data_IF_422943059017
#
_entry.id   IF_422943059017
#
_cell.length_a   1.000
_cell.length_b   1.000
_cell.length_c   1.000
_cell.angle_alpha   90.00
_cell.angle_beta   90.00
_cell.angle_gamma   90.00
#
_symmetry.space_group_name_H-M   'P 1'
#
loop_
_entity.id
_entity.type
_entity.pdbx_description
1 polymer ?
#
# COMPACT_ATOMS: atom_id res chain seq x y z
N UNK A 1 -8.95 -10.00 -13.74
CA UNK A 1 -8.96 -8.77 -13.80
C UNK A 1 -8.16 -7.82 -12.60
N UNK A 2 -8.25 -8.49 -11.39
CA UNK A 2 -7.98 -7.28 -10.63
C UNK A 2 -6.00 -7.33 -10.11
N UNK A 3 -5.02 -8.69 -10.36
CA UNK A 3 -3.90 -8.74 -10.23
C UNK A 3 -3.19 -8.42 -11.63
N UNK A 4 -3.95 -8.24 -12.94
CA UNK A 4 -2.90 -8.00 -14.46
C UNK A 4 -3.37 -7.00 -14.34
N UNK A 5 -4.05 -5.85 -13.32
CA UNK A 5 -4.78 -4.66 -13.55
C UNK A 5 -3.44 -3.92 -12.55
N UNK A 6 -3.21 -4.46 -11.38
CA UNK A 6 -2.05 -4.24 -10.85
C UNK A 6 -0.95 -3.74 -11.44
N UNK A 7 -0.50 -4.99 -11.85
CA UNK A 7 1.05 -5.76 -12.70
C UNK A 7 1.10 -4.12 -13.38
N UNK A 8 0.27 -3.70 -14.29
CA UNK A 8 0.32 -2.47 -15.35
C UNK A 8 0.26 -1.36 -14.71
N UNK A 9 0.06 -1.02 -13.47
CA UNK A 9 0.37 0.58 -13.04
C UNK A 9 1.88 0.59 -12.85
N UNK A 10 2.20 1.55 -13.51
CA UNK A 10 3.89 1.73 -13.19
C UNK A 10 4.17 2.39 -11.45
N UNK A 11 5.31 2.02 -11.34
CA UNK A 11 5.80 2.60 -10.09
C UNK A 11 6.24 3.81 -10.33
N UNK A 12 6.07 4.56 -9.25
CA UNK A 12 6.62 6.20 -9.44
C UNK A 12 7.89 6.25 -9.42
N UNK A 13 8.44 7.04 -10.68
CA UNK A 13 10.23 7.41 -10.47
C UNK A 13 9.79 8.70 -10.01
N UNK A 14 9.60 9.72 -9.49
CA UNK A 14 9.89 10.46 -8.45
C UNK A 14 8.91 10.21 -7.37
N UNK A 15 10.48 10.16 -6.15
CA UNK A 15 9.83 9.78 -4.76
C UNK A 15 10.36 10.61 -3.80
N UNK A 16 10.81 9.71 -2.54
CA UNK A 16 11.20 10.82 -1.39
C UNK A 16 10.55 11.89 -0.83
N UNK A 17 9.32 12.07 -0.60
CA UNK A 17 8.95 13.59 -0.52
C UNK A 17 8.76 13.58 1.14
N UNK A 18 8.65 14.17 1.69
CA UNK A 18 8.41 14.70 3.67
C UNK A 18 7.19 14.28 3.60
N UNK A 19 6.48 13.05 3.88
CA UNK A 19 5.07 12.93 4.39
C UNK A 19 4.08 12.66 5.47
N UNK A 20 4.23 13.92 6.08
CA UNK A 20 3.75 13.84 7.82
C UNK A 20 2.91 12.87 7.99
N UNK A 21 3.13 11.89 8.87
CA UNK A 21 2.15 10.50 9.07
C UNK A 21 1.95 10.17 10.59
N UNK A 22 1.11 9.65 11.12
CA UNK A 22 1.14 9.03 12.30
C UNK A 22 0.72 7.28 12.43
N UNK A 23 0.35 6.89 11.39
CA UNK A 23 0.31 5.57 10.94
C UNK A 23 0.71 5.26 9.94
N UNK A 24 0.85 3.04 9.53
CA UNK A 24 0.93 2.90 8.01
C UNK A 24 -0.15 3.18 7.63
N UNK A 25 -1.22 2.82 7.85
CA UNK A 25 -2.46 3.04 7.37
C UNK A 25 -2.56 4.98 6.55
N UNK A 26 -2.70 6.26 7.62
CA UNK A 26 -2.23 6.93 7.22
C UNK A 26 -1.70 7.51 6.00
N UNK A 27 -0.32 7.18 6.14
CA UNK A 27 0.70 7.30 5.27
C UNK A 27 0.43 6.55 3.98
N UNK A 28 -0.20 5.89 3.85
CA UNK A 28 -0.72 4.80 2.84
C UNK A 28 -1.35 5.15 1.97
N UNK A 29 -2.80 6.12 2.65
CA UNK A 29 -3.98 6.94 2.39
C UNK A 29 -3.34 8.20 1.80
N UNK A 30 -2.29 9.18 2.31
CA UNK A 30 -1.49 10.06 1.73
C UNK A 30 -0.42 10.09 0.69
N UNK A 31 -0.07 9.05 0.55
CA UNK A 31 0.68 8.17 -0.62
C UNK A 31 0.10 7.90 -1.83
N UNK A 32 -1.46 7.60 -1.93
CA UNK A 32 -2.38 7.18 -2.80
C UNK A 32 -3.06 8.64 -3.25
N UNK A 33 -3.43 9.69 -2.47
CA UNK A 33 -3.60 10.76 -2.53
C UNK A 33 -2.73 11.84 -3.20
N UNK A 34 -1.09 11.92 -2.64
CA UNK A 34 -0.17 12.56 -3.74
C UNK A 34 0.41 11.83 -4.79
N UNK A 35 0.49 10.60 -5.11
CA UNK A 35 1.03 9.75 -6.09
C UNK A 35 -0.30 9.37 -7.19
N UNK A 36 -1.30 9.92 -6.78
CA UNK A 36 -2.92 9.56 -7.48
C UNK A 36 -2.67 8.12 -8.13
N UNK A 37 -2.01 7.40 -7.49
CA UNK A 37 -2.00 5.50 -7.36
C UNK A 37 -2.93 4.93 -6.84
N UNK A 38 -3.31 3.89 -6.66
CA UNK A 38 -3.98 2.68 -6.19
C UNK A 38 -2.81 2.01 -5.02
N UNK A 39 -3.00 1.41 -3.81
CA UNK A 39 -1.50 0.40 -3.26
C UNK A 39 -2.75 -0.96 -3.28
N UNK A 40 -1.74 -1.71 -3.72
CA UNK A 40 -2.39 -3.55 -4.21
C UNK A 40 -3.14 -3.92 -2.52
N UNK A 41 -3.80 -4.61 -2.64
CA UNK A 41 -4.77 -5.25 -1.74
C UNK A 41 -4.34 -5.89 -0.38
N UNK A 42 -3.17 -6.94 -0.83
CA UNK A 42 -1.73 -6.80 0.15
C UNK A 42 -1.08 -6.05 0.91
N UNK A 43 -0.44 -4.81 0.32
CA UNK A 43 -0.05 -3.41 0.70
C UNK A 43 -1.19 -3.04 1.82
N UNK A 44 -2.61 -2.74 1.64
CA UNK A 44 -3.60 -2.68 2.43
C UNK A 44 -3.85 -3.21 3.74
N UNK A 45 -3.66 -4.51 3.25
CA UNK A 45 -4.11 -5.49 5.09
C UNK A 45 -2.89 -5.17 5.60
N UNK A 46 -1.00 -5.16 5.04
CA UNK A 46 0.50 -5.32 5.23
C UNK A 46 0.27 -3.89 6.45
N UNK A 47 -0.15 -2.79 5.47
CA UNK A 47 0.05 -1.55 6.32
C UNK A 47 -0.86 -1.61 7.79
N UNK A 48 -2.23 -2.06 7.78
CA UNK A 48 -2.98 -2.57 8.75
C UNK A 48 -2.46 -3.20 10.04
N UNK A 49 -2.09 -4.08 9.17
CA UNK A 49 -1.49 -5.34 10.12
C UNK A 49 -0.06 -4.10 10.78
N UNK A 50 0.73 -3.88 10.43
CA UNK A 50 1.65 -3.10 11.01
C UNK A 50 1.18 -2.38 12.06
N UNK A 51 0.10 -1.41 11.78
CA UNK A 51 -0.34 -0.55 12.50
C UNK A 51 -1.07 -1.90 14.03
N UNK A 52 -1.68 -2.61 13.51
CA UNK A 52 -2.25 -3.22 14.85
C UNK A 52 -1.25 -4.19 15.58
N UNK A 53 0.30 -4.08 15.55
CA UNK A 53 1.10 -4.83 16.07
C UNK A 53 1.58 -3.76 16.90
N UNK A 54 1.48 -2.48 17.08
CA UNK A 54 1.83 -1.70 18.13
C UNK A 54 0.83 -1.50 19.56
N UNK A 55 -0.26 -2.08 19.23
CA UNK A 55 -1.19 -2.11 20.04
C UNK A 55 -0.87 -3.18 21.31
N UNK A 56 -0.83 -2.55 22.61
CA UNK A 56 -0.16 -3.33 23.71
C UNK A 56 0.96 -2.69 23.80
N UNK A 57 1.89 -2.29 23.36
CA UNK A 57 3.03 -1.40 23.46
C UNK A 57 3.21 -0.08 23.90
N UNK A 58 4.46 0.01 24.88
CA UNK A 58 4.77 1.07 25.56
C UNK A 58 4.27 2.36 24.60
N UNK A 59 5.11 1.94 23.15
CA UNK A 59 5.29 3.35 22.24
C UNK A 59 3.69 3.81 21.52
N UNK A 60 2.26 3.03 21.97
CA UNK A 60 1.34 2.82 21.28
C UNK A 60 0.88 4.06 20.69
N UNK A 61 0.51 4.75 21.77
CA UNK A 61 -0.01 6.31 21.42
C UNK A 61 1.44 7.13 20.81
N UNK A 62 2.59 6.70 20.45
CA UNK A 62 3.58 7.43 20.03
C UNK A 62 3.47 8.13 18.31
N UNK A 63 3.29 8.90 18.02
CA UNK A 63 2.96 9.26 16.52
C UNK A 63 4.08 9.12 15.66
N UNK A 64 3.84 8.14 14.40
CA UNK A 64 4.72 6.80 13.86
C UNK A 64 6.15 7.56 13.55
N UNK A 65 5.34 9.08 12.79
CA UNK A 65 6.77 9.50 12.55
C UNK A 65 7.59 10.19 13.11
N UNK A 66 7.68 10.18 14.37
CA UNK A 66 8.71 10.33 15.80
C UNK A 66 9.77 9.07 15.68
N UNK A 67 8.69 8.11 14.98
CA UNK A 67 10.05 6.43 15.54
C UNK A 67 10.63 6.50 14.04
N UNK A 68 9.44 6.80 12.92
CA UNK A 68 10.42 6.38 11.60
C UNK A 68 10.50 7.45 10.79
N UNK A 69 11.62 7.84 10.23
CA UNK A 69 11.75 9.00 9.62
C UNK A 69 10.65 8.56 8.04
N UNK A 70 10.05 9.65 7.41
CA UNK A 70 9.17 9.39 6.35
C UNK A 70 9.36 8.75 5.30
N UNK A 71 10.92 9.36 5.08
CA UNK A 71 11.45 8.38 3.80
C UNK A 71 11.76 7.43 3.79
N UNK A 72 12.15 6.59 4.53
CA UNK A 72 12.08 5.40 5.14
C UNK A 72 10.51 4.77 4.82
N UNK A 73 10.12 4.96 5.48
CA UNK A 73 8.67 4.87 6.19
C UNK A 73 7.95 4.82 4.83
N UNK A 74 8.12 5.93 3.51
CA UNK A 74 7.48 6.18 2.11
C UNK A 74 8.17 4.77 1.12
N UNK A 75 9.93 4.77 1.72
CA UNK A 75 10.29 3.79 0.77
C UNK A 75 9.99 2.17 0.90
N UNK A 76 9.51 1.85 2.40
CA UNK A 76 9.06 0.71 2.95
C UNK A 76 7.55 0.18 2.08
N UNK A 77 6.84 1.26 1.86
CA UNK A 77 5.89 1.01 1.47
C UNK A 77 6.14 0.51 -0.11
N UNK A 78 6.95 1.62 -0.66
CA UNK A 78 7.32 1.14 -2.23
C UNK A 78 7.54 0.08 -2.74
N UNK A 79 8.59 -0.53 -1.73
CA UNK A 79 9.33 -2.01 -1.92
C UNK A 79 8.22 -2.84 -1.26
N UNK A 80 7.30 -3.17 -0.63
CA UNK A 80 6.40 -3.78 -0.39
C UNK A 80 5.21 -3.75 -1.77
N UNK A 81 5.07 -2.66 -2.12
CA UNK A 81 3.72 -2.47 -3.27
C UNK A 81 4.64 -3.22 -4.01
N UNK A 82 6.13 -3.21 -4.57
CA UNK A 82 6.38 -3.68 -5.98
C UNK A 82 6.90 -5.05 -5.91
N UNK A 83 6.91 -5.44 -4.59
CA UNK A 83 6.69 -7.23 -4.30
C UNK A 83 5.23 -7.44 -4.75
N UNK A 84 4.26 -6.72 -4.26
CA UNK A 84 2.74 -7.02 -4.34
C UNK A 84 2.34 -7.64 -5.79
N UNK A 85 2.98 -6.13 -6.31
CA UNK A 85 2.45 -6.37 -7.32
C UNK A 85 2.77 -7.50 -9.24
N UNK A 86 4.02 -7.40 -8.09
CA UNK A 86 4.79 -7.86 -9.25
C UNK A 86 4.96 -9.92 -9.26
N UNK A 87 4.65 -10.06 -7.91
CA UNK A 87 4.68 -11.51 -7.32
C UNK A 87 3.59 -12.33 -6.95
N UNK A 88 2.47 -11.46 -7.27
CA UNK A 88 1.37 -12.14 -6.25
C UNK A 88 0.43 -12.69 -7.51
N UNK A 89 0.17 -14.42 -7.29
CA UNK A 89 -0.90 -14.87 -7.97
C UNK A 89 -2.18 -14.76 -7.56
N UNK A 90 -3.05 -14.48 -8.69
CA UNK A 90 -4.37 -14.39 -8.78
C UNK A 90 -5.22 -15.56 -8.03
N UNK A 91 -4.61 -16.89 -7.72
CA UNK A 91 -5.18 -17.74 -6.95
C UNK A 91 -5.06 -17.51 -5.68
N UNK A 92 -3.97 -16.71 -5.51
CA UNK A 92 -3.55 -16.21 -3.75
C UNK A 92 -4.61 -15.53 -3.49
N UNK A 93 -4.59 -14.47 -4.48
CA UNK A 93 -6.12 -13.45 -3.96
C UNK A 93 -7.46 -13.98 -3.89
N UNK A 94 -7.56 -14.70 -5.21
CA UNK A 94 -9.09 -15.41 -4.64
C UNK A 94 -9.44 -16.03 -3.57
N UNK A 95 -8.23 -17.05 -3.44
CA UNK A 95 -8.69 -17.97 -1.82
C UNK A 95 -8.41 -16.79 -0.55
N UNK A 96 -7.68 -15.46 -0.40
CA UNK A 96 -8.03 -14.46 0.62
C UNK A 96 -9.37 -14.14 0.46
N UNK A 97 -9.56 -13.42 -0.79
CA UNK A 97 -10.94 -13.11 -0.70
C UNK A 97 -12.36 -14.09 -0.48
N UNK A 98 -11.94 -15.13 -0.66
CA UNK A 98 -12.95 -16.21 -0.47
C UNK A 98 -13.29 -16.45 1.44
N UNK A 99 -11.82 -16.10 1.82
CA UNK A 99 -12.11 -16.43 3.02
C UNK A 99 -12.42 -15.03 4.36
N UNK A 100 -12.59 -13.93 2.92
CA UNK A 100 -12.93 -12.41 3.87
C UNK A 100 -14.07 -11.70 2.83
N UNK A 101 -15.41 -11.72 4.07
CA UNK A 101 -16.19 -11.09 2.93
C UNK A 101 -15.85 -9.73 2.77
N UNK A 102 -15.15 -8.80 3.72
CA UNK A 102 -15.04 -7.80 4.04
C UNK A 102 -14.10 -7.05 2.71
N UNK A 103 -13.57 -8.09 2.25
CA UNK A 103 -11.87 -7.95 1.57
C UNK A 103 -11.95 -6.68 0.84
N UNK A 104 -13.19 -6.23 -0.13
CA UNK A 104 -13.53 -5.25 -0.94
C UNK A 104 -12.73 -3.92 0.26
N UNK A 105 -12.91 -3.57 1.46
CA UNK A 105 -12.41 -2.17 2.28
C UNK A 105 -10.86 -2.16 2.19
N UNK A 106 -9.88 -2.98 1.40
CA UNK A 106 -9.05 -3.08 1.16
C UNK A 106 -8.91 -2.85 -0.24
N UNK A 107 -9.57 -2.64 -1.14
CA UNK A 107 -9.14 -2.59 -2.13
C UNK A 107 -9.93 -1.07 -2.96
N UNK A 108 -8.51 -0.21 -3.58
CA UNK A 108 -8.85 0.86 -3.65
C UNK A 108 -9.61 1.78 -4.98
N UNK A 109 -10.29 2.63 -4.85
CA UNK A 109 -10.70 3.22 -6.40
C UNK A 109 -10.37 4.34 -6.86
N UNK A 110 -8.75 3.59 -7.01
CA UNK A 110 -8.56 5.02 -7.85
C UNK A 110 -7.34 4.16 -8.71
N UNK A 111 -8.01 5.03 -10.38
CA UNK A 111 -7.62 4.56 -11.43
C UNK A 111 -6.50 5.83 -12.61
N UNK A 112 -5.14 5.22 -12.14
CA UNK A 112 -3.93 5.91 -12.70
C UNK A 112 -4.60 5.74 -14.32
N UNK A 113 -4.03 6.75 -15.18
CA UNK A 113 -3.51 6.38 -16.65
C UNK A 113 -2.89 5.70 -16.88
N UNK A 114 -2.98 4.60 -17.49
CA UNK A 114 -1.99 3.76 -17.73
C UNK A 114 -1.34 4.67 -18.91
N UNK A 115 -0.15 4.51 -18.86
CA UNK A 115 0.95 4.69 -19.78
C UNK A 115 0.63 3.55 -21.04
N UNK A 116 0.03 4.08 -21.85
CA UNK A 116 -0.06 2.98 -23.50
C UNK A 116 1.18 2.48 -23.73
N UNK A 117 1.74 1.39 -23.59
CA UNK A 117 2.01 0.62 -24.08
C UNK A 117 2.26 0.84 -25.09
N UNK A 118 3.70 1.84 -26.02
CA UNK A 118 4.03 1.61 -27.34
C UNK A 118 4.31 0.19 -27.76
N UNK A 119 3.40 -0.45 -28.82
CA UNK A 119 3.40 -2.07 -29.02
C UNK A 119 4.99 -2.27 -28.91
#
# INVERSE_FOLDING_TARGET
MYQEYMKVVAMPTQRGFVIPFTSWVGLAASMKELYGQPLHYLTNVQMKKLDSMRFGSDDEDVPLDTIIDSRKAEATIWLIEEVHRSTSSHHYIARLWLADPMYHIHVDAIFPKLQNSLK
#
